data_IF_079887891037
#
_entry.id   IF_079887891037
#
_cell.length_a   1.000
_cell.length_b   1.000
_cell.length_c   1.000
_cell.angle_alpha   90.00
_cell.angle_beta   90.00
_cell.angle_gamma   90.00
#
_symmetry.space_group_name_H-M   'P 1'
#
loop_
_entity.id
_entity.type
_entity.pdbx_description
1 polymer ?
#
# COMPACT_ATOMS: atom_id res chain seq x y z
N UNK A 1 49.17 -49.86 21.40
CA UNK A 1 49.49 -49.94 19.95
C UNK A 1 49.16 -48.84 18.84
N UNK A 2 50.37 -48.85 18.04
CA UNK A 2 50.59 -47.73 16.74
C UNK A 2 49.44 -48.29 15.46
N UNK A 3 49.50 -49.66 15.67
CA UNK A 3 48.22 -50.46 14.40
C UNK A 3 47.91 -51.65 15.00
N UNK A 4 46.54 -52.00 13.85
CA UNK A 4 45.80 -53.17 14.28
C UNK A 4 45.46 -54.15 12.88
N UNK A 5 45.29 -54.71 12.94
CA UNK A 5 44.85 -55.68 11.88
C UNK A 5 43.61 -55.71 11.84
N UNK A 6 42.98 -55.09 10.49
CA UNK A 6 41.34 -54.92 10.53
C UNK A 6 40.91 -56.15 9.82
N UNK A 7 39.77 -57.26 10.60
CA UNK A 7 39.48 -58.50 10.34
C UNK A 7 38.53 -58.66 9.13
N UNK A 8 38.13 -57.76 8.51
CA UNK A 8 37.76 -57.53 6.80
C UNK A 8 38.77 -57.19 5.91
N UNK A 9 39.34 -56.00 5.50
CA UNK A 9 40.27 -55.99 4.56
C UNK A 9 41.81 -56.68 4.91
N UNK A 10 41.83 -57.36 5.90
CA UNK A 10 43.20 -58.00 6.23
C UNK A 10 44.38 -57.19 6.33
N UNK A 11 44.27 -56.02 6.10
CA UNK A 11 45.47 -54.91 6.17
C UNK A 11 45.92 -54.50 7.32
N UNK A 12 47.08 -54.00 8.27
CA UNK A 12 47.70 -53.84 8.87
C UNK A 12 47.06 -52.06 8.95
N UNK A 13 46.66 -51.54 9.85
CA UNK A 13 46.34 -49.67 9.77
C UNK A 13 46.44 -49.29 11.01
N UNK A 14 46.82 -48.08 10.93
CA UNK A 14 47.18 -47.50 12.27
C UNK A 14 46.12 -47.21 13.16
N UNK A 15 46.03 -47.13 13.69
CA UNK A 15 44.78 -47.35 15.54
C UNK A 15 44.18 -45.33 14.95
N UNK A 16 43.97 -44.80 14.48
CA UNK A 16 43.61 -43.80 14.23
C UNK A 16 42.72 -44.24 13.11
N UNK A 17 42.67 -44.96 12.19
CA UNK A 17 41.94 -45.59 11.05
C UNK A 17 40.37 -46.80 11.73
N UNK A 18 40.62 -46.84 13.16
CA UNK A 18 39.50 -47.50 14.28
C UNK A 18 38.80 -46.59 14.81
N UNK A 19 37.30 -46.96 14.89
CA UNK A 19 36.62 -46.11 16.01
C UNK A 19 36.99 -47.06 17.04
N UNK A 20 36.75 -45.94 18.63
CA UNK A 20 36.80 -46.37 19.88
C UNK A 20 35.23 -47.53 20.20
N UNK A 21 35.90 -48.25 20.55
CA UNK A 21 35.28 -49.45 20.90
C UNK A 21 35.65 -49.79 22.75
N UNK A 22 34.86 -49.57 23.81
CA UNK A 22 35.02 -50.17 25.09
C UNK A 22 35.22 -51.46 25.53
N UNK A 23 34.65 -52.20 24.76
CA UNK A 23 34.09 -53.89 25.07
C UNK A 23 35.31 -54.50 23.85
N UNK A 24 36.35 -54.13 23.32
CA UNK A 24 37.57 -54.56 23.39
C UNK A 24 38.54 -54.79 24.06
N UNK A 25 39.51 -55.93 24.15
CA UNK A 25 40.31 -55.90 25.01
C UNK A 25 41.55 -54.60 24.41
N UNK A 26 41.85 -53.85 23.73
CA UNK A 26 42.75 -53.08 23.06
C UNK A 26 41.43 -51.77 22.64
N UNK A 27 40.61 -51.79 23.23
CA UNK A 27 40.06 -50.39 22.96
C UNK A 27 39.52 -50.10 21.38
N UNK A 28 39.87 -50.80 20.66
CA UNK A 28 39.76 -50.50 19.10
C UNK A 28 38.48 -50.94 18.24
N UNK A 29 37.68 -50.46 17.43
CA UNK A 29 37.06 -51.57 16.83
C UNK A 29 37.48 -52.61 16.06
N UNK A 30 36.74 -53.55 15.66
CA UNK A 30 37.66 -54.65 15.12
C UNK A 30 37.86 -54.89 13.75
N UNK A 31 37.14 -53.46 13.10
CA UNK A 31 37.27 -53.21 11.33
C UNK A 31 37.35 -51.59 11.63
N UNK A 32 38.77 -51.76 10.44
CA UNK A 32 38.87 -50.49 9.98
C UNK A 32 37.53 -49.50 9.91
N UNK A 33 37.77 -48.05 10.24
CA UNK A 33 36.60 -46.99 9.51
C UNK A 33 36.05 -47.22 8.02
N UNK A 34 36.99 -47.94 7.06
CA UNK A 34 36.25 -48.25 6.05
C UNK A 34 35.91 -49.29 5.87
N UNK A 35 35.84 -50.45 6.49
CA UNK A 35 35.30 -51.50 5.99
C UNK A 35 34.20 -51.61 7.21
N UNK A 36 33.99 -50.82 8.30
CA UNK A 36 32.73 -50.31 9.33
C UNK A 36 31.42 -49.85 8.05
N UNK A 37 31.87 -48.72 7.19
CA UNK A 37 31.12 -48.28 6.84
C UNK A 37 30.96 -48.86 5.08
N UNK A 38 31.45 -49.49 4.73
CA UNK A 38 31.16 -50.38 3.54
C UNK A 38 29.82 -51.63 4.27
N UNK A 39 29.84 -51.99 5.65
CA UNK A 39 29.52 -52.79 5.96
C UNK A 39 28.11 -52.06 6.62
N UNK A 40 28.13 -51.21 6.76
CA UNK A 40 26.99 -50.04 6.90
C UNK A 40 26.18 -50.14 6.11
N UNK A 41 26.78 -49.65 5.00
CA UNK A 41 26.11 -49.14 3.70
C UNK A 41 25.28 -50.37 3.41
N UNK A 42 26.18 -51.65 2.96
CA UNK A 42 25.44 -53.06 3.03
C UNK A 42 23.92 -53.25 3.57
N UNK A 43 24.31 -53.20 4.81
CA UNK A 43 23.29 -53.44 5.94
C UNK A 43 21.69 -52.59 5.72
N UNK A 44 22.41 -51.33 5.36
CA UNK A 44 21.31 -49.73 5.46
C UNK A 44 20.36 -50.33 3.94
N UNK A 45 21.31 -50.61 2.71
CA UNK A 45 20.14 -51.33 1.72
C UNK A 45 19.20 -52.40 1.39
N UNK A 46 20.16 -53.24 2.01
CA UNK A 46 19.63 -54.57 2.46
C UNK A 46 17.97 -54.14 3.43
N UNK A 47 17.71 -53.64 4.16
CA UNK A 47 16.98 -52.83 4.94
C UNK A 47 16.16 -51.59 3.89
N UNK A 48 16.55 -50.66 3.15
CA UNK A 48 15.93 -50.04 2.91
C UNK A 48 15.10 -51.12 1.28
N UNK A 49 15.51 -52.07 0.63
CA UNK A 49 15.28 -52.63 -0.17
C UNK A 49 13.91 -53.53 0.60
N UNK A 50 13.67 -53.93 1.77
CA UNK A 50 12.86 -54.44 2.13
C UNK A 50 11.60 -53.96 2.87
N UNK A 51 12.16 -52.11 2.97
CA UNK A 51 10.54 -51.02 2.81
C UNK A 51 10.14 -50.37 1.73
N UNK A 52 10.76 -51.52 0.59
CA UNK A 52 10.01 -50.79 -0.65
C UNK A 52 10.81 -48.99 -1.50
N UNK A 53 11.68 -48.46 -0.61
CA UNK A 53 12.12 -47.43 -0.71
C UNK A 53 13.79 -47.20 -1.87
N UNK A 54 13.58 -46.12 -2.36
CA UNK A 54 14.63 -45.71 -3.41
C UNK A 54 15.84 -46.10 -2.54
N UNK A 55 16.59 -46.73 -2.97
CA UNK A 55 17.87 -46.66 -2.15
C UNK A 55 19.21 -45.64 -3.01
N UNK A 56 19.02 -44.66 -2.09
CA UNK A 56 20.33 -43.24 -2.50
C UNK A 56 22.01 -44.18 -2.14
N UNK A 57 22.55 -43.93 -3.38
CA UNK A 57 23.55 -44.01 -3.47
C UNK A 57 24.69 -43.99 -2.03
N UNK A 58 25.62 -44.58 -1.98
CA UNK A 58 26.47 -44.47 -0.93
C UNK A 58 27.53 -43.45 -1.30
N UNK A 59 27.55 -42.56 -0.65
CA UNK A 59 28.89 -41.64 -1.27
C UNK A 59 29.78 -41.48 0.01
N UNK A 60 31.17 -41.85 0.02
CA UNK A 60 32.08 -41.39 0.99
C UNK A 60 32.25 -39.98 1.18
N UNK A 61 32.19 -39.74 2.69
CA UNK A 61 32.65 -38.35 2.64
C UNK A 61 33.89 -37.70 2.26
N UNK A 62 34.98 -38.79 1.72
CA UNK A 62 35.81 -38.79 1.32
C UNK A 62 36.22 -38.29 -0.19
N UNK A 63 34.55 -38.17 -0.82
CA UNK A 63 34.21 -37.75 -2.28
C UNK A 63 34.17 -36.34 -2.51
N UNK A 64 34.34 -35.84 -1.60
CA UNK A 64 33.82 -34.19 -1.37
C UNK A 64 35.41 -33.41 -1.01
N UNK A 65 35.70 -32.09 -1.89
CA UNK A 65 37.09 -31.90 -1.69
C UNK A 65 36.79 -31.05 -0.22
N UNK A 66 38.00 -30.97 0.13
CA UNK A 66 38.20 -29.64 1.82
C UNK A 66 37.46 -28.17 0.78
N UNK A 67 36.61 -27.45 1.27
CA UNK A 67 35.52 -26.51 1.45
C UNK A 67 34.43 -26.40 0.14
N UNK A 68 34.34 -27.92 -0.16
CA UNK A 68 33.06 -28.12 -0.94
C UNK A 68 32.11 -28.85 0.02
N UNK A 69 30.96 -28.52 -0.13
CA UNK A 69 29.75 -29.29 0.27
C UNK A 69 28.65 -30.14 -1.05
N UNK A 70 28.22 -31.00 -0.62
CA UNK A 70 26.97 -31.65 -1.15
C UNK A 70 26.03 -31.50 -1.13
N UNK A 71 24.99 -31.01 -2.31
CA UNK A 71 23.44 -30.47 -2.06
C UNK A 71 22.44 -31.48 -2.40
N UNK A 72 22.10 -32.88 -1.68
CA UNK A 72 21.08 -34.06 -1.44
C UNK A 72 19.48 -33.34 -2.28
N UNK A 73 19.61 -32.35 -2.64
CA UNK A 73 18.63 -31.78 -3.43
C UNK A 73 18.90 -31.69 -5.32
N UNK A 74 19.90 -31.15 -5.53
CA UNK A 74 20.48 -30.92 -6.98
C UNK A 74 21.45 -31.79 -7.22
N UNK A 75 22.07 -32.64 -6.64
CA UNK A 75 22.89 -33.47 -6.57
C UNK A 75 24.46 -33.02 -6.96
N UNK A 76 24.62 -31.86 -6.54
CA UNK A 76 26.03 -31.48 -7.45
C UNK A 76 26.77 -31.24 -6.02
N UNK A 77 27.83 -31.39 -6.25
CA UNK A 77 29.28 -30.76 -5.13
C UNK A 77 28.95 -29.11 -5.57
N UNK A 78 29.38 -28.46 -4.50
CA UNK A 78 29.28 -26.77 -4.57
C UNK A 78 30.50 -26.30 -3.67
N UNK A 79 31.27 -24.90 -3.55
CA UNK A 79 31.68 -24.40 -2.73
C UNK A 79 30.91 -24.26 -1.29
N UNK A 80 31.11 -23.90 -0.33
CA UNK A 80 30.73 -23.68 1.31
C UNK A 80 29.83 -22.78 1.02
N UNK A 81 30.41 -21.82 0.24
CA UNK A 81 29.73 -20.33 0.21
C UNK A 81 27.91 -20.40 -0.52
N UNK A 82 28.25 -21.05 -1.13
CA UNK A 82 26.69 -21.92 -1.98
C UNK A 82 25.62 -21.85 -0.96
N UNK A 83 25.96 -22.12 0.33
CA UNK A 83 25.21 -22.53 1.33
C UNK A 83 25.07 -21.52 2.04
N UNK A 84 23.81 -21.21 2.78
CA UNK A 84 23.19 -20.37 3.73
C UNK A 84 23.89 -21.25 5.61
N UNK A 85 24.10 -19.71 6.46
CA UNK A 85 24.94 -20.65 7.55
C UNK A 85 23.74 -21.22 7.97
N UNK A 86 23.98 -22.58 9.14
CA UNK A 86 23.00 -22.99 10.47
C UNK A 86 23.77 -23.11 11.18
N UNK A 87 23.31 -22.40 12.27
CA UNK A 87 24.13 -22.76 13.85
C UNK A 87 23.92 -24.25 14.44
N UNK A 88 22.72 -24.82 13.89
CA UNK A 88 22.07 -25.94 14.43
C UNK A 88 22.78 -27.37 14.10
N UNK A 89 22.74 -26.89 12.60
CA UNK A 89 23.94 -28.13 11.98
C UNK A 89 25.17 -28.66 12.47
N UNK A 90 26.01 -29.84 12.22
CA UNK A 90 27.52 -29.80 12.86
C UNK A 90 28.38 -29.30 12.00
N UNK A 91 27.62 -29.22 10.48
CA UNK A 91 28.63 -28.66 9.50
C UNK A 91 29.12 -26.97 9.56
N UNK A 92 27.80 -26.64 10.72
CA UNK A 92 27.68 -25.03 10.55
C UNK A 92 26.58 -24.25 9.47
N UNK A 93 26.43 -24.81 8.28
CA UNK A 93 25.63 -24.83 7.01
C UNK A 93 24.54 -25.71 6.85
N UNK A 94 24.24 -25.12 5.88
CA UNK A 94 22.72 -25.95 5.54
C UNK A 94 23.06 -26.93 4.90
N UNK A 95 21.56 -27.60 4.61
CA UNK A 95 21.31 -28.93 3.91
C UNK A 95 21.41 -28.62 2.81
N UNK A 96 20.96 -27.68 1.93
CA UNK A 96 20.53 -27.58 0.52
C UNK A 96 21.42 -26.44 0.31
N UNK A 97 22.10 -26.52 -0.69
CA UNK A 97 22.55 -24.98 -1.93
C UNK A 97 21.69 -24.09 -1.57
N UNK A 98 21.76 -23.00 -1.60
CA UNK A 98 20.89 -21.61 -1.35
C UNK A 98 19.92 -21.63 -2.62
N UNK A 99 20.14 -21.81 -3.63
CA UNK A 99 18.77 -22.00 -4.91
C UNK A 99 18.00 -23.45 -4.69
N UNK A 100 18.34 -24.03 -4.27
CA UNK A 100 17.66 -25.37 -3.64
C UNK A 100 16.70 -24.78 -2.49
N UNK A 101 17.40 -24.50 -1.71
CA UNK A 101 17.28 -24.10 -0.06
C UNK A 101 15.84 -23.20 -0.56
N UNK A 102 15.67 -22.28 -1.54
CA UNK A 102 14.21 -21.18 -1.93
C UNK A 102 13.55 -21.81 -2.28
N UNK A 103 13.36 -22.80 -3.55
CA UNK A 103 12.64 -23.41 -3.84
C UNK A 103 12.09 -24.51 -2.78
N UNK A 104 12.51 -24.99 -2.05
CA UNK A 104 11.80 -26.02 -0.71
C UNK A 104 11.65 -24.87 0.17
N UNK A 105 11.71 -23.48 0.49
CA UNK A 105 10.80 -22.65 0.95
C UNK A 105 9.60 -21.97 0.43
N UNK A 106 9.88 -21.80 -1.02
CA UNK A 106 8.91 -21.26 -1.71
C UNK A 106 7.51 -22.51 -1.49
N UNK A 107 7.90 -23.80 -2.06
CA UNK A 107 7.32 -24.65 -1.67
C UNK A 107 6.46 -24.98 -0.51
N UNK A 108 7.10 -25.17 0.49
CA UNK A 108 6.76 -24.59 2.52
C UNK A 108 5.33 -23.51 2.44
N UNK A 109 5.95 -22.78 1.79
CA UNK A 109 5.57 -21.51 2.04
C UNK A 109 3.50 -21.60 1.08
N UNK A 110 3.69 -22.28 -0.12
CA UNK A 110 2.73 -22.44 -1.15
C UNK A 110 1.90 -23.71 -0.16
N UNK A 111 2.40 -24.88 0.65
CA UNK A 111 2.12 -25.81 1.00
C UNK A 111 0.78 -25.48 2.37
N UNK A 112 1.78 -24.32 2.82
CA UNK A 112 1.30 -24.40 4.22
C UNK A 112 0.28 -22.85 4.04
N UNK A 113 0.48 -21.84 3.44
CA UNK A 113 -0.33 -20.95 3.37
C UNK A 113 -0.99 -20.31 1.91
N UNK A 114 -1.29 -21.54 0.95
CA UNK A 114 -2.02 -21.45 -0.45
C UNK A 114 -1.32 -20.39 -1.68
N UNK A 115 -0.11 -20.07 -1.30
CA UNK A 115 0.17 -19.24 -1.98
C UNK A 115 1.24 -17.76 -1.66
N UNK A 116 1.93 -16.75 -1.98
CA UNK A 116 2.66 -15.76 -1.77
C UNK A 116 1.24 -14.89 -1.08
N UNK A 117 0.22 -14.91 -1.93
CA UNK A 117 -0.30 -13.66 -1.69
C UNK A 117 -1.34 -14.66 -0.62
N UNK A 118 -1.93 -15.20 -0.26
CA UNK A 118 -2.43 -15.49 0.82
C UNK A 118 -1.63 -15.93 2.30
N UNK A 119 -0.14 -15.85 2.64
CA UNK A 119 0.80 -15.38 3.15
C UNK A 119 0.68 -14.30 3.72
N UNK A 120 0.52 -13.28 2.91
CA UNK A 120 1.03 -12.17 2.88
C UNK A 120 -0.69 -11.19 3.44
N UNK A 121 -1.68 -11.87 3.37
CA UNK A 121 -3.03 -11.56 3.63
C UNK A 121 -3.41 -12.04 5.64
N UNK A 122 -2.76 -13.23 5.44
CA UNK A 122 -2.73 -14.05 7.05
C UNK A 122 -1.94 -12.94 7.41
N UNK A 123 -0.67 -12.25 7.33
CA UNK A 123 0.27 -11.74 7.92
C UNK A 123 -0.11 -10.47 8.39
N UNK A 124 -0.67 -9.74 7.51
CA UNK A 124 -1.01 -7.90 7.61
C UNK A 124 -2.29 -7.70 8.40
N UNK A 125 -3.69 -8.82 7.78
CA UNK A 125 -4.70 -8.52 7.60
C UNK A 125 -5.68 -9.42 8.97
N UNK A 126 -4.98 -10.51 8.82
CA UNK A 126 -5.73 -11.76 9.93
C UNK A 126 -6.20 -12.22 8.54
N UNK A 127 -6.48 -11.97 7.36
CA UNK A 127 -7.34 -12.86 6.56
C UNK A 127 -6.71 -14.20 5.73
N UNK A 128 -7.48 -14.78 5.20
CA UNK A 128 -7.03 -15.59 3.94
C UNK A 128 -7.73 -15.03 3.11
N UNK A 129 -7.12 -16.00 1.58
CA UNK A 129 -7.54 -15.15 0.30
C UNK A 129 -9.03 -15.82 0.16
N UNK A 130 -9.38 -16.81 0.42
CA UNK A 130 -11.31 -17.23 0.83
C UNK A 130 -11.88 -16.15 1.04
N UNK A 131 -11.74 -16.00 2.57
CA UNK A 131 -11.79 -14.69 3.01
C UNK A 131 -12.22 -13.34 2.47
N UNK A 132 -11.01 -13.11 1.85
CA UNK A 132 -11.01 -11.69 0.97
C UNK A 132 -11.74 -11.82 -0.79
N UNK A 133 -12.08 -13.14 -0.92
CA UNK A 133 -12.85 -13.41 -2.30
C UNK A 133 -14.36 -13.24 -1.17
N UNK A 134 -14.67 -13.79 -0.64
CA UNK A 134 -15.86 -14.02 0.44
C UNK A 134 -16.31 -12.50 0.92
N UNK A 135 -15.32 -11.48 0.87
CA UNK A 135 -15.86 -10.45 1.08
C UNK A 135 -16.18 -9.46 -0.12
N UNK A 136 -15.10 -9.77 -1.29
CA UNK A 136 -15.24 -9.48 -2.81
C UNK A 136 -17.16 -9.63 -3.10
N UNK A 137 -17.43 -11.06 -3.09
CA UNK A 137 -18.64 -11.54 -3.44
C UNK A 137 -19.54 -10.71 -2.73
N UNK A 138 -19.27 -10.49 -1.71
CA UNK A 138 -20.59 -9.75 -0.80
C UNK A 138 -20.94 -8.39 -1.33
N UNK A 139 -19.59 -7.52 -1.41
CA UNK A 139 -20.02 -6.24 -2.22
C UNK A 139 -20.56 -6.64 -4.06
N UNK A 140 -20.79 -7.73 -4.99
CA UNK A 140 -20.83 -7.82 -5.79
C UNK A 140 -19.73 -7.11 -6.87
N UNK A 141 -18.15 -7.47 -6.14
CA UNK A 141 -17.27 -7.63 -7.04
C UNK A 141 -16.80 -5.92 -7.39
N UNK A 142 -17.57 -4.64 -6.77
CA UNK A 142 -17.17 -3.32 -6.93
C UNK A 142 -16.95 -2.72 -5.83
N UNK A 143 -16.08 -1.71 -5.81
CA UNK A 143 -15.51 -0.82 -5.15
C UNK A 143 -16.84 0.03 -4.77
N UNK A 144 -17.06 -0.28 -2.97
CA UNK A 144 -18.22 0.62 -2.42
C UNK A 144 -17.96 1.80 -2.15
N UNK A 145 -17.22 2.50 -2.75
CA UNK A 145 -16.50 4.14 -2.19
C UNK A 145 -17.11 4.61 -3.78
N UNK A 146 -16.26 4.24 -5.23
CA UNK A 146 -16.70 4.87 -6.40
C UNK A 146 -18.00 4.14 -6.80
N UNK A 147 -18.44 3.50 -6.85
CA UNK A 147 -19.15 2.15 -7.60
C UNK A 147 -18.77 1.92 -8.98
N UNK A 148 -17.13 2.43 -9.30
CA UNK A 148 -16.91 2.66 -10.69
C UNK A 148 -15.63 1.30 -11.06
N UNK A 149 -14.84 0.73 -10.03
CA UNK A 149 -13.95 0.10 -10.47
C UNK A 149 -14.45 -1.39 -9.31
N UNK A 150 -13.48 -2.23 -9.77
CA UNK A 150 -13.29 -3.52 -8.98
C UNK A 150 -12.47 -3.30 -7.93
N UNK A 151 -13.50 -4.22 -6.93
CA UNK A 151 -12.38 -4.00 -5.60
C UNK A 151 -11.81 -5.08 -5.21
N UNK A 152 -10.44 -4.73 -5.07
CA UNK A 152 -9.11 -5.32 -4.90
C UNK A 152 -8.05 -5.01 -3.86
N UNK A 153 -8.30 -4.21 -2.99
CA UNK A 153 -7.14 -3.92 -1.98
C UNK A 153 -8.45 -3.85 -0.65
N UNK A 154 -6.90 -4.47 0.12
CA UNK A 154 -7.90 -4.70 1.10
C UNK A 154 -7.54 -3.11 2.25
N UNK A 155 -9.28 -2.78 2.51
CA UNK A 155 -8.92 -1.35 3.17
C UNK A 155 -8.85 -1.59 4.50
N UNK A 156 -8.65 -1.31 5.56
CA UNK A 156 -8.48 -1.25 7.18
C UNK A 156 -7.74 0.13 8.03
N UNK A 157 -8.54 0.18 9.05
CA UNK A 157 -8.58 1.27 10.04
C UNK A 157 -6.84 1.26 10.60
N UNK A 158 -6.00 2.28 10.20
CA UNK A 158 -4.72 2.26 11.04
C UNK A 158 -4.26 2.12 11.88
N UNK A 159 -5.21 2.51 12.68
CA UNK A 159 -5.42 2.80 14.15
C UNK A 159 -5.48 1.57 14.71
N UNK A 160 -6.71 0.79 14.70
CA UNK A 160 -7.16 -0.41 15.21
C UNK A 160 -6.68 -1.47 14.39
N UNK A 161 -6.42 -1.50 13.21
CA UNK A 161 -6.30 -2.53 11.98
C UNK A 161 -7.45 -3.55 11.67
N UNK A 162 -8.15 -3.07 12.38
CA UNK A 162 -9.91 -3.41 11.83
C UNK A 162 -9.84 -3.43 10.24
N UNK A 163 -10.05 -4.66 9.71
CA UNK A 163 -10.54 -4.70 8.07
C UNK A 163 -12.02 -3.77 7.95
N UNK A 164 -12.07 -3.28 7.49
CA UNK A 164 -13.51 -2.44 7.24
C UNK A 164 -14.14 -3.31 5.67
N UNK A 165 -13.93 -3.13 4.24
CA UNK A 165 -14.14 -3.71 2.99
C UNK A 165 -12.74 -3.61 2.01
N UNK A 166 -13.20 -4.12 1.16
CA UNK A 166 -12.42 -4.15 -0.34
C UNK A 166 -12.44 -3.59 -1.26
N UNK A 167 -11.57 -2.35 -1.61
CA UNK A 167 -11.61 -0.96 -2.62
C UNK A 167 -10.65 -1.23 -3.37
N UNK A 168 -11.56 -0.05 -4.19
CA UNK A 168 -10.37 -0.10 -5.57
C UNK A 168 -9.41 0.53 -5.18
N UNK A 169 -8.07 0.51 -6.16
CA UNK A 169 -6.53 1.36 -5.63
C UNK A 169 -6.82 2.67 -5.11
N UNK A 170 -7.68 3.27 -5.98
CA UNK A 170 -7.83 4.80 -5.58
C UNK A 170 -8.13 5.07 -5.03
N UNK A 171 -9.69 4.86 -4.32
CA UNK A 171 -10.21 5.07 -3.41
C UNK A 171 -9.63 4.59 -2.05
N UNK A 172 -8.62 3.65 -2.12
CA UNK A 172 -8.17 3.23 -0.72
C UNK A 172 -6.75 4.21 -0.63
N UNK A 173 -6.29 4.84 -1.59
CA UNK A 173 -5.40 5.63 -1.31
C UNK A 173 -5.29 7.24 -1.24
N UNK A 174 -6.72 7.30 -1.77
CA UNK A 174 -7.60 8.60 -1.35
C UNK A 174 -7.54 9.28 -0.13
N UNK A 175 -8.11 7.81 0.89
CA UNK A 175 -8.72 7.93 2.47
C UNK A 175 -7.43 8.02 3.07
N UNK A 176 -6.02 7.65 2.35
CA UNK A 176 -4.46 7.87 2.56
C UNK A 176 -4.63 9.41 2.71
N UNK A 177 -4.62 9.65 1.45
CA UNK A 177 -4.26 11.54 1.12
C UNK A 177 -4.96 12.07 2.02
N UNK A 178 -6.50 12.56 2.45
CA UNK A 178 -7.13 12.48 3.61
C UNK A 178 -6.78 12.41 5.08
N UNK A 179 -5.78 11.63 5.10
CA UNK A 179 -5.19 11.09 6.50
C UNK A 179 -6.72 10.40 7.15
N UNK A 180 -7.62 9.82 6.61
CA UNK A 180 -8.70 9.21 7.33
C UNK A 180 -9.82 10.04 8.19
N UNK A 181 -9.87 11.54 7.92
CA UNK A 181 -10.36 12.47 8.21
C UNK A 181 -11.73 13.06 7.44
N UNK A 182 -12.83 11.97 7.93
CA UNK A 182 -14.00 12.22 7.19
C UNK A 182 -14.65 14.11 6.90
N UNK A 183 -14.26 14.65 7.62
CA UNK A 183 -14.17 16.11 7.67
C UNK A 183 -13.81 16.77 6.66
N UNK A 184 -12.51 16.84 6.28
CA UNK A 184 -11.68 16.72 4.96
C UNK A 184 -11.99 16.09 3.83
N UNK A 185 -12.54 15.22 3.86
CA UNK A 185 -13.34 14.23 2.49
C UNK A 185 -14.75 15.53 2.47
N UNK A 186 -15.32 15.67 3.54
CA UNK A 186 -16.85 16.51 3.07
C UNK A 186 -16.27 17.74 2.95
N UNK A 187 -15.41 18.70 3.56
CA UNK A 187 -14.93 20.09 3.09
C UNK A 187 -14.39 20.05 1.23
N UNK A 188 -13.88 18.96 0.96
CA UNK A 188 -13.31 18.83 -0.36
C UNK A 188 -14.24 18.81 -1.10
N UNK A 189 -15.82 17.46 -0.75
CA UNK A 189 -16.70 17.63 -1.83
C UNK A 189 -17.12 19.50 -1.74
N UNK A 190 -17.49 20.00 -0.61
CA UNK A 190 -18.00 20.88 -0.73
C UNK A 190 -17.38 22.66 -1.31
N UNK A 191 -15.78 22.14 -1.26
CA UNK A 191 -14.75 22.94 -2.02
C UNK A 191 -15.36 22.94 -4.00
N UNK A 192 -15.15 21.62 -4.06
CA UNK A 192 -15.56 21.31 -5.62
C UNK A 192 -16.96 21.98 -6.20
N UNK A 193 -18.26 21.79 -5.22
CA UNK A 193 -18.87 22.25 -5.53
C UNK A 193 -19.47 23.88 -5.15
N UNK A 194 -17.99 24.04 -4.63
CA UNK A 194 -17.95 26.04 -4.47
C UNK A 194 -19.23 26.45 -3.56
N UNK A 195 -19.60 25.41 -2.58
CA UNK A 195 -20.06 25.70 -0.90
C UNK A 195 -19.35 26.14 -0.11
N UNK A 196 -18.54 25.70 -0.01
CA UNK A 196 -17.85 25.78 1.52
C UNK A 196 -17.03 27.16 1.27
N UNK A 197 -16.59 27.39 2.32
CA UNK A 197 -15.79 28.55 3.44
C UNK A 197 -15.05 29.37 2.56
N UNK A 198 -13.97 28.62 1.02
CA UNK A 198 -13.11 29.00 0.13
C UNK A 198 -13.60 29.85 -0.58
N UNK A 199 -15.21 29.59 -1.68
CA UNK A 199 -15.84 29.49 -2.10
C UNK A 199 -16.72 30.97 -1.46
N UNK A 200 -17.44 30.84 -0.34
CA UNK A 200 -17.80 32.29 0.48
C UNK A 200 -16.68 33.46 0.47
N UNK A 201 -14.75 33.23 0.92
CA UNK A 201 -14.67 34.04 1.12
C UNK A 201 -14.40 34.67 -0.20
N UNK A 202 -13.77 33.39 -1.67
CA UNK A 202 -13.75 34.42 -3.07
C UNK A 202 -15.11 35.10 -3.04
N UNK A 203 -16.08 35.13 -3.04
CA UNK A 203 -17.17 35.65 -3.11
C UNK A 203 -17.17 37.36 -2.66
N UNK A 204 -16.66 37.14 -1.12
CA UNK A 204 -16.79 38.35 -0.43
C UNK A 204 -15.44 39.54 -0.88
N UNK A 205 -14.29 38.75 -0.94
CA UNK A 205 -13.66 39.43 -1.90
C UNK A 205 -13.48 39.97 -2.73
N UNK A 206 -13.96 38.74 -4.05
CA UNK A 206 -13.61 39.21 -5.42
C UNK A 206 -14.82 39.41 -6.23
N UNK A 207 -16.09 38.84 -5.47
CA UNK A 207 -17.53 39.21 -6.32
C UNK A 207 -17.79 37.93 -6.59
N UNK A 208 -16.85 36.81 -6.89
CA UNK A 208 -17.42 35.52 -7.26
C UNK A 208 -16.66 34.32 -6.60
N UNK A 209 -17.19 33.41 -6.32
CA UNK A 209 -16.91 31.67 -5.79
C UNK A 209 -15.70 31.25 -6.27
N UNK A 210 -15.04 31.85 -7.38
CA UNK A 210 -13.63 31.62 -8.03
C UNK A 210 -13.05 32.25 -8.29
N UNK A 211 -11.79 31.96 -8.35
CA UNK A 211 -10.49 33.07 -8.72
C UNK A 211 -10.41 33.27 -10.18
N UNK A 212 -10.57 34.46 -10.50
CA UNK A 212 -10.63 34.87 -12.23
C UNK A 212 -8.97 36.14 -11.81
N UNK A 213 -8.07 34.93 -12.79
CA UNK A 213 -6.64 36.06 -12.60
C UNK A 213 -7.26 37.67 -13.25
N UNK A 214 -5.97 38.59 -12.96
CA UNK A 214 -6.22 40.08 -12.95
C UNK A 214 -6.50 40.29 -15.04
N UNK A 215 -7.11 40.88 -15.36
CA UNK A 215 -7.70 41.40 -16.94
C UNK A 215 -6.29 41.77 -17.65
N UNK A 216 -5.88 41.14 -18.39
CA UNK A 216 -5.01 41.30 -18.83
C UNK A 216 -4.99 42.22 -20.10
N UNK A 217 -5.68 43.61 -19.65
CA UNK A 217 -5.59 44.69 -20.73
C UNK A 217 -4.50 45.25 -20.32
N UNK A 218 -3.25 44.96 -21.37
CA UNK A 218 -1.83 45.73 -21.30
C UNK A 218 -2.24 46.90 -21.90
N UNK A 219 -2.11 47.48 -21.98
CA UNK A 219 -1.52 49.02 -22.43
C UNK A 219 -0.58 48.96 -23.82
N UNK A 220 -0.46 49.39 -24.65
CA UNK A 220 0.54 49.40 -25.58
C UNK A 220 1.60 49.81 -24.76
N UNK A 221 2.10 50.53 -24.39
CA UNK A 221 3.03 50.96 -23.30
C UNK A 221 3.53 49.91 -22.10
N UNK A 222 2.87 49.03 -21.77
CA UNK A 222 2.88 47.97 -20.54
C UNK A 222 3.47 46.74 -21.44
N UNK A 223 2.95 46.25 -22.38
CA UNK A 223 3.44 45.26 -23.58
C UNK A 223 4.91 46.03 -23.92
N UNK A 224 5.08 47.21 -24.21
CA UNK A 224 6.61 47.22 -24.71
C UNK A 224 8.01 47.04 -23.49
N UNK A 225 7.10 47.20 -22.15
CA UNK A 225 8.27 47.13 -20.86
C UNK A 225 8.49 46.46 -20.39
N UNK A 226 7.48 45.27 -20.56
CA UNK A 226 7.53 43.56 -20.48
C UNK A 226 8.26 43.16 -21.49
N UNK A 227 8.44 43.32 -22.88
CA UNK A 227 9.23 42.74 -23.72
C UNK A 227 10.39 42.86 -23.57
N UNK A 228 11.19 44.02 -22.58
CA UNK A 228 12.28 44.34 -22.53
C UNK A 228 13.02 44.03 -21.27
N UNK A 229 11.94 43.45 -20.15
CA UNK A 229 12.07 42.77 -18.90
C UNK A 229 12.47 41.01 -19.02
N UNK A 230 13.50 39.92 -19.22
CA UNK A 230 13.26 38.85 -18.93
C UNK A 230 12.23 38.02 -19.26
N UNK A 231 12.30 36.89 -20.33
CA UNK A 231 11.46 35.79 -20.83
C UNK A 231 11.27 35.09 -19.50
N UNK A 232 10.03 35.31 -19.80
CA UNK A 232 9.07 34.37 -17.85
C UNK A 232 9.47 33.16 -18.10
N UNK A 233 9.98 32.63 -16.84
CA UNK A 233 11.00 31.69 -16.38
C UNK A 233 9.72 30.69 -16.86
N UNK A 234 10.06 29.28 -17.21
CA UNK A 234 9.24 28.57 -17.88
C UNK A 234 7.90 28.07 -17.13
N UNK A 235 8.23 27.95 -15.78
CA UNK A 235 6.83 28.16 -14.58
C UNK A 235 5.79 29.08 -14.93
N UNK A 236 6.36 30.32 -15.35
CA UNK A 236 5.09 31.83 -15.17
C UNK A 236 4.27 31.35 -16.55
N UNK A 237 5.29 30.61 -17.61
CA UNK A 237 4.38 30.54 -18.82
C UNK A 237 3.10 29.20 -18.48
N UNK A 238 3.53 28.32 -17.59
CA UNK A 238 2.69 27.11 -17.68
C UNK A 238 1.01 27.96 -16.84
N UNK A 239 1.62 28.51 -15.65
CA UNK A 239 0.44 29.04 -15.39
C UNK A 239 -0.29 29.86 -16.39
N UNK A 240 -0.05 30.79 -16.67
CA UNK A 240 -0.88 31.68 -17.75
C UNK A 240 -1.65 30.40 -18.64
N UNK A 241 -0.81 29.21 -19.20
CA UNK A 241 -1.41 28.76 -20.13
C UNK A 241 -2.42 27.89 -19.45
N UNK A 242 -2.43 27.25 -18.69
CA UNK A 242 -3.08 26.47 -18.00
C UNK A 242 -4.25 26.92 -17.15
N UNK A 243 -3.88 28.07 -16.19
CA UNK A 243 -4.72 28.36 -15.27
C UNK A 243 -5.24 29.82 -15.58
N UNK A 244 -4.91 30.40 -16.27
CA UNK A 244 -5.40 31.50 -16.54
C UNK A 244 -4.94 33.08 -15.69
N UNK A 245 -3.86 32.56 -14.86
CA UNK A 245 -3.36 33.42 -13.88
C UNK A 245 -1.57 33.70 -13.80
N UNK A 246 -1.19 34.13 -13.64
CA UNK A 246 0.07 34.45 -13.05
C UNK A 246 0.92 33.86 -11.92
N UNK A 247 1.95 34.73 -11.77
CA UNK A 247 3.06 34.23 -10.60
C UNK A 247 2.20 35.33 -9.35
N UNK A 248 1.93 36.43 -9.50
CA UNK A 248 1.36 37.44 -9.07
C UNK A 248 0.02 37.40 -8.42
N UNK A 249 -0.59 36.63 -9.47
CA UNK A 249 -2.21 36.31 -8.97
C UNK A 249 -2.47 34.90 -8.80
N UNK A 250 -1.37 33.90 -8.72
CA UNK A 250 -1.15 32.88 -7.76
C UNK A 250 -0.48 33.02 -6.17
N UNK A 251 0.23 34.22 -6.04
CA UNK A 251 0.96 34.89 -4.51
C UNK A 251 -0.28 35.64 -4.31
N UNK A 252 -1.17 36.56 -4.96
CA UNK A 252 -2.63 36.68 -4.58
C UNK A 252 -3.83 35.88 -4.22
N UNK A 253 -4.18 34.55 -4.80
CA UNK A 253 -5.19 33.61 -4.47
C UNK A 253 -4.59 33.09 -2.91
N UNK A 254 -3.13 33.42 -2.75
CA UNK A 254 -2.23 32.37 -1.58
C UNK A 254 -2.31 32.92 -0.64
N UNK A 255 -2.14 34.66 -0.99
CA UNK A 255 -2.37 35.14 0.55
C UNK A 255 -3.63 35.71 0.77
N UNK A 256 -4.51 35.35 0.26
CA UNK A 256 -6.21 35.46 0.58
C UNK A 256 -6.94 33.53 1.26
N UNK A 257 -5.69 32.87 1.18
CA UNK A 257 -5.54 31.90 1.63
C UNK A 257 -4.80 31.60 3.09
N UNK A 258 -4.11 32.86 3.46
CA UNK A 258 -3.31 32.83 4.64
C UNK A 258 -1.79 31.86 4.13
N UNK A 259 -1.59 31.50 3.12
CA UNK A 259 -0.99 30.70 3.00
C UNK A 259 -1.21 28.96 2.73
N UNK A 260 -2.51 28.59 2.75
CA UNK A 260 -2.63 27.50 3.78
C UNK A 260 -3.57 27.02 2.33
N UNK A 261 -4.20 25.46 2.72
CA UNK A 261 -4.70 24.62 1.54
C UNK A 261 -6.43 24.99 1.89
N UNK A 262 -6.98 25.29 0.60
CA UNK A 262 -8.12 25.95 0.56
C UNK A 262 -9.04 24.65 1.23
N UNK A 263 -8.97 23.46 1.19
CA UNK A 263 -9.18 22.48 1.58
C UNK A 263 -9.16 22.37 3.11
N UNK A 264 -8.12 21.76 3.44
CA UNK A 264 -7.81 21.53 4.97
C UNK A 264 -7.73 22.12 6.06
N UNK A 265 -6.96 23.52 4.93
CA UNK A 265 -6.43 24.53 6.03
C UNK A 265 -5.50 24.47 7.08
N UNK A 266 -4.64 22.94 7.39
CA UNK A 266 -3.65 22.59 8.37
C UNK A 266 -2.66 22.81 7.65
N UNK A 267 -2.55 23.01 6.05
CA UNK A 267 -0.68 22.26 5.81
C UNK A 267 -0.50 23.71 4.46
N UNK A 268 0.20 23.85 4.28
CA UNK A 268 0.92 25.05 3.58
C UNK A 268 0.43 24.61 1.89
N UNK A 269 -0.01 25.15 1.12
CA UNK A 269 -1.00 25.27 0.02
C UNK A 269 0.08 25.64 -0.94
N UNK A 270 0.52 24.38 -2.12
CA UNK A 270 1.62 24.58 -3.24
C UNK A 270 1.43 24.32 -4.79
N UNK A 271 0.03 23.94 -4.81
CA UNK A 271 -0.64 23.39 -5.93
C UNK A 271 -2.14 24.76 -6.17
N UNK A 272 -1.80 24.97 -7.62
CA UNK A 272 -3.08 25.46 -7.95
C UNK A 272 -4.45 24.25 -8.55
N UNK A 273 -5.49 24.39 -7.84
CA UNK A 273 -6.78 23.56 -8.40
C UNK A 273 -7.64 24.71 -8.74
N UNK A 274 -7.93 23.90 -10.19
CA UNK A 274 -8.95 23.90 -10.83
C UNK A 274 -9.91 23.08 -11.04
N UNK A 275 -10.99 23.80 -11.60
CA UNK A 275 -12.06 22.84 -12.24
C UNK A 275 -11.71 22.23 -13.48
N UNK A 276 -11.54 20.82 -14.10
CA UNK A 276 -11.32 20.30 -15.31
C UNK A 276 -12.20 20.78 -16.50
N UNK A 277 -13.54 21.01 -16.38
CA UNK A 277 -13.98 21.29 -17.05
C UNK A 277 -14.21 22.58 -17.77
N UNK A 278 -14.32 23.42 -16.67
CA UNK A 278 -14.51 25.41 -16.73
C UNK A 278 -13.09 25.89 -17.00
N UNK A 279 -11.87 25.16 -16.09
CA UNK A 279 -10.60 25.50 -16.04
C UNK A 279 -10.53 26.94 -15.09
N UNK A 280 -11.87 27.00 -14.27
CA UNK A 280 -11.86 27.97 -13.09
C UNK A 280 -11.28 27.65 -11.74
N UNK A 281 -10.55 28.77 -11.37
CA UNK A 281 -9.23 28.47 -10.63
C UNK A 281 -9.96 28.60 -9.07
N UNK A 282 -10.30 27.27 -8.02
CA UNK A 282 -11.18 27.34 -7.14
C UNK A 282 -10.26 28.02 -5.72
N UNK A 283 -8.88 27.65 -5.82
CA UNK A 283 -8.04 27.73 -4.85
C UNK A 283 -6.60 27.59 -4.76
N UNK A 284 -5.89 27.27 -4.08
CA UNK A 284 -4.71 26.72 -3.36
C UNK A 284 -4.87 25.61 -2.25
N UNK A 285 -4.39 24.46 -3.07
CA UNK A 285 -4.21 23.35 -2.80
C UNK A 285 -2.99 22.37 -2.13
N UNK A 286 -3.22 21.74 -0.51
CA UNK A 286 -1.68 21.14 -0.68
C UNK A 286 -1.80 19.77 -1.60
N UNK A 287 -0.39 19.26 -1.56
CA UNK A 287 -0.03 17.76 -2.49
C UNK A 287 -0.95 17.04 -2.02
N UNK A 288 -1.56 16.56 -0.79
CA UNK A 288 -2.28 15.46 -0.08
C UNK A 288 -3.89 15.73 -0.40
N UNK A 289 -4.76 16.99 -0.53
CA UNK A 289 -5.78 17.26 -0.55
C UNK A 289 -5.82 17.17 -2.51
N UNK A 290 -5.22 17.53 -3.26
CA UNK A 290 -5.13 17.80 -4.39
C UNK A 290 -5.08 16.83 -5.30
N UNK A 291 -4.38 15.85 -4.54
CA UNK A 291 -3.95 14.27 -5.31
C UNK A 291 -5.36 13.60 -4.97
N UNK A 292 -5.78 13.74 -3.91
CA UNK A 292 -6.64 12.90 -3.26
C UNK A 292 -7.95 13.21 -3.98
N UNK A 293 -8.59 14.45 -3.97
CA UNK A 293 -9.80 14.80 -4.93
C UNK A 293 -9.49 14.00 -6.23
N UNK A 294 -8.60 13.96 -7.01
CA UNK A 294 -7.88 13.81 -8.32
C UNK A 294 -8.53 12.04 -8.07
N UNK A 295 -7.69 11.32 -7.44
CA UNK A 295 -7.80 10.07 -6.91
C UNK A 295 -9.46 9.56 -6.75
N UNK A 296 -9.91 10.33 -5.91
CA UNK A 296 -11.85 10.19 -6.00
C UNK A 296 -12.79 10.84 -7.53
N UNK A 297 -11.88 10.93 -8.48
CA UNK A 297 -12.10 11.31 -9.81
C UNK A 297 -12.57 13.05 -9.89
N UNK A 298 -12.25 13.21 -9.10
CA UNK A 298 -13.06 15.08 -8.66
C UNK A 298 -14.42 15.13 -8.23
N UNK A 299 -15.38 13.87 -8.23
CA UNK A 299 -16.37 13.64 -7.79
C UNK A 299 -16.74 13.84 -6.62
N UNK A 300 -17.56 14.86 -6.08
CA UNK A 300 -18.45 15.50 -4.68
C UNK A 300 -18.84 14.22 -4.27
N UNK A 301 -19.56 13.33 -5.37
CA UNK A 301 -20.54 12.33 -4.31
C UNK A 301 -19.80 11.10 -3.57
N UNK A 302 -18.19 11.05 -4.49
CA UNK A 302 -17.40 9.57 -4.23
C UNK A 302 -16.40 10.22 -2.88
N UNK A 303 -16.41 11.83 -2.89
CA UNK A 303 -16.12 12.27 -1.58
C UNK A 303 -16.79 12.39 -0.54
N UNK A 304 -18.05 12.49 -0.50
CA UNK A 304 -18.93 12.26 1.11
C UNK A 304 -19.21 10.52 1.52
N UNK A 305 -19.19 9.78 0.02
CA UNK A 305 -19.13 8.46 -0.07
C UNK A 305 -17.71 7.99 0.94
N UNK A 306 -17.25 8.10 0.87
CA UNK A 306 -15.85 7.95 1.36
C UNK A 306 -15.88 8.81 2.53
N UNK A 307 -16.37 9.64 2.78
CA UNK A 307 -16.78 10.48 4.44
C UNK A 307 -18.11 9.38 5.45
N UNK A 308 -18.58 8.97 4.50
CA UNK A 308 -20.03 8.06 4.95
C UNK A 308 -19.14 6.64 5.45
N UNK A 309 -18.17 6.13 4.25
CA UNK A 309 -16.90 5.13 4.56
C UNK A 309 -16.45 4.62 6.02
N UNK A 310 -15.78 6.09 6.26
CA UNK A 310 -15.16 6.09 7.44
C UNK A 310 -15.99 6.28 8.70
N UNK A 311 -16.69 6.94 8.51
CA UNK A 311 -17.63 7.08 10.06
C UNK A 311 -18.49 5.70 10.01
N UNK A 312 -18.45 4.33 9.05
CA UNK A 312 -19.19 3.09 9.72
C UNK A 312 -20.45 3.30 9.07
N UNK A 313 -20.99 4.42 8.36
CA UNK A 313 -22.34 4.61 8.00
C UNK A 313 -23.08 4.40 6.63
N UNK A 314 -21.66 4.13 5.34
CA UNK A 314 -21.88 3.61 4.39
C UNK A 314 -22.56 2.66 3.50
N UNK A 315 -22.30 1.52 4.89
CA UNK A 315 -22.34 -0.31 4.68
C UNK A 315 -22.72 -0.52 5.58
N UNK A 316 -24.69 -0.95 5.24
CA UNK A 316 -25.19 -1.72 6.18
C UNK A 316 -25.42 -3.20 5.87
N UNK A 317 -25.67 -3.55 6.65
CA UNK A 317 -26.33 -5.10 6.52
C UNK A 317 -27.51 -5.23 6.46
N UNK A 318 -28.58 -5.75 5.21
CA UNK A 318 -30.11 -5.60 5.48
C UNK A 318 -30.28 -7.63 5.00
N UNK A 319 -31.87 -7.47 5.66
CA UNK A 319 -32.42 -9.14 4.66
C UNK A 319 -32.35 -8.95 3.13
N UNK A 320 -31.80 -10.41 2.98
CA UNK A 320 -31.62 -10.85 1.59
C UNK A 320 -33.26 -11.50 1.66
N UNK A 321 -33.58 -12.14 -0.02
CA UNK A 321 -34.77 -12.63 -0.52
C UNK A 321 -34.62 -14.20 -0.18
N UNK A 322 -33.64 -14.57 -0.23
CA UNK A 322 -33.39 -16.02 0.62
C UNK A 322 -33.48 -16.48 1.62
N UNK A 323 -33.67 -15.42 2.80
CA UNK A 323 -33.88 -15.25 4.06
C UNK A 323 -32.15 -15.23 4.95
N UNK A 324 -31.48 -14.83 4.05
CA UNK A 324 -30.18 -14.15 4.56
C UNK A 324 -29.98 -13.29 4.90
N UNK A 325 -28.86 -12.27 5.03
CA UNK A 325 -28.11 -11.12 5.01
C UNK A 325 -27.52 -10.70 4.01
N UNK A 326 -27.71 -10.00 2.70
CA UNK A 326 -26.79 -8.76 1.91
C UNK A 326 -26.04 -7.22 2.27
N UNK A 327 -25.45 -6.71 1.88
CA UNK A 327 -24.65 -5.47 2.06
C UNK A 327 -25.94 -4.50 1.38
N UNK A 328 -26.07 -3.48 1.88
CA UNK A 328 -26.42 -2.36 1.19
C UNK A 328 -25.39 -1.13 1.34
N UNK A 329 -25.43 -0.48 0.70
CA UNK A 329 -24.50 0.56 0.64
C UNK A 329 -24.95 1.80 -0.67
N UNK A 330 -26.46 1.80 -0.64
CA UNK A 330 -26.45 2.88 -2.03
C UNK A 330 -28.18 3.24 -1.42
N UNK A 331 -28.20 4.52 -1.92
CA UNK A 331 -29.59 5.19 -1.53
C UNK A 331 -30.00 5.49 -2.58
N UNK A 332 -31.57 5.00 -3.39
CA UNK A 332 -31.81 3.92 -2.79
C UNK A 332 -31.33 2.63 -2.28
N UNK A 333 -31.58 1.72 -2.19
CA UNK A 333 -30.58 0.13 -1.78
C UNK A 333 -30.93 -0.53 -3.17
N UNK A 334 -29.89 -0.83 -3.48
CA UNK A 334 -30.20 -2.11 -4.44
C UNK A 334 -29.63 -3.47 -4.35
N UNK A 335 -29.53 -4.16 -4.46
CA UNK A 335 -29.05 -5.80 -4.28
C UNK A 335 -27.77 -5.77 -5.17
N UNK A 336 -26.36 -6.01 -4.50
CA UNK A 336 -25.20 -5.85 -5.10
C UNK A 336 -24.87 -7.05 -6.42
N UNK A 337 -25.70 -8.19 -5.52
CA UNK A 337 -25.80 -9.27 -6.79
C UNK A 337 -26.37 -9.31 -7.89
N UNK A 338 -27.22 -8.12 -8.62
CA UNK A 338 -28.12 -8.19 -9.45
C UNK A 338 -27.61 -6.64 -10.41
N UNK A 339 -26.79 -6.47 -9.84
CA UNK A 339 -25.85 -4.83 -10.63
C UNK A 339 -24.61 -5.68 -11.27
N UNK A 340 -24.42 -5.46 -13.16
CA UNK A 340 -23.40 -5.63 -13.38
C UNK A 340 -22.28 -5.10 -12.81
N UNK A 341 -21.39 -5.00 -13.54
CA UNK A 341 -20.00 -4.03 -12.86
C UNK A 341 -20.28 -2.86 -13.43
N UNK A 342 -20.75 -3.02 -15.33
CA UNK A 342 -20.98 -1.62 -15.92
C UNK A 342 -22.14 -0.99 -15.31
N UNK A 343 -23.06 -1.43 -14.70
CA UNK A 343 -24.31 -0.90 -14.36
C UNK A 343 -24.62 0.01 -13.52
N UNK A 344 -23.29 0.09 -12.63
CA UNK A 344 -23.35 1.06 -11.56
C UNK A 344 -23.74 2.21 -11.55
N UNK A 345 -23.88 3.39 -12.76
CA UNK A 345 -23.70 4.59 -12.91
C UNK A 345 -25.27 4.96 -12.73
N UNK A 346 -26.41 4.60 -12.81
CA UNK A 346 -27.39 4.73 -12.08
C UNK A 346 -27.89 4.95 -10.42
N UNK A 347 -27.07 4.02 -10.40
CA UNK A 347 -27.04 3.87 -8.15
C UNK A 347 -26.62 4.56 -7.95
N UNK A 348 -25.28 5.00 -8.63
CA UNK A 348 -24.27 6.43 -8.02
C UNK A 348 -24.73 7.56 -8.19
N UNK A 349 -25.55 7.56 -9.44
CA UNK A 349 -26.19 9.17 -9.17
C UNK A 349 -27.49 9.30 -8.27
N UNK A 350 -28.09 8.54 -8.72
CA UNK A 350 -29.10 8.47 -7.15
C UNK A 350 -28.86 8.70 -5.52
N UNK A 351 -27.87 7.91 -5.75
CA UNK A 351 -27.04 8.11 -4.02
C UNK A 351 -26.56 8.65 -4.27
N UNK A 352 -25.52 9.61 -4.69
CA UNK A 352 -25.31 10.99 -4.87
C UNK A 352 -25.91 12.29 -4.60
N UNK A 353 -27.33 12.22 -5.51
CA UNK A 353 -28.66 13.18 -5.37
C UNK A 353 -28.99 13.30 -3.54
N UNK A 354 -29.07 11.77 -3.22
CA UNK A 354 -29.46 11.73 -1.60
C UNK A 354 -28.21 12.42 -0.79
N UNK A 355 -27.28 11.82 -0.76
CA UNK A 355 -26.17 12.10 -0.02
C UNK A 355 -25.63 14.14 -0.57
N UNK A 356 -25.86 14.58 -1.53
CA UNK A 356 -25.05 15.91 -1.46
C UNK A 356 -26.89 16.49 -1.05
N UNK A 357 -28.22 15.99 -0.56
CA UNK A 357 -28.80 16.89 0.26
C UNK A 357 -29.07 16.44 2.00
N UNK A 358 -28.67 15.56 2.31
CA UNK A 358 -28.48 14.63 3.30
C UNK A 358 -26.74 15.57 4.34
N UNK A 359 -26.09 16.09 3.42
CA UNK A 359 -24.22 15.91 3.82
C UNK A 359 -24.52 17.01 4.54
N UNK A 360 -24.47 16.95 5.89
CA UNK A 360 -24.31 18.75 6.89
C UNK A 360 -23.03 17.63 7.55
N UNK A 361 -22.20 18.47 7.85
CA UNK A 361 -20.93 19.00 8.42
C UNK A 361 -21.94 19.56 9.70
N UNK A 362 -22.33 18.64 10.28
CA UNK A 362 -22.85 18.84 12.04
C UNK A 362 -21.97 19.93 12.43
N UNK A 363 -22.10 20.94 12.90
CA UNK A 363 -21.09 22.05 13.71
C UNK A 363 -20.41 21.37 14.84
N UNK A 364 -21.09 20.48 15.56
CA UNK A 364 -20.99 19.77 16.59
C UNK A 364 -19.66 19.02 17.04
N UNK A 365 -18.57 18.57 15.99
CA UNK A 365 -17.71 17.53 16.00
C UNK A 365 -15.85 18.42 16.73
N UNK A 366 -15.96 18.45 17.98
CA UNK A 366 -14.80 19.01 18.56
C UNK A 366 -13.97 18.38 18.27
N UNK A 367 -12.94 18.90 16.86
CA UNK A 367 -11.79 18.82 17.05
C UNK A 367 -11.28 20.50 16.78
N UNK A 368 -10.14 20.84 16.90
CA UNK A 368 -9.64 22.47 16.49
C UNK A 368 -9.82 22.73 14.99
N UNK A 369 -11.13 23.86 14.93
CA UNK A 369 -12.01 24.25 14.21
C UNK A 369 -11.09 25.14 13.76
N UNK A 370 -11.32 25.48 12.33
CA UNK A 370 -11.48 26.53 11.18
C UNK A 370 -10.83 27.52 12.05
N UNK A 371 -11.90 28.21 13.15
CA UNK A 371 -12.21 29.00 14.24
C UNK A 371 -10.79 29.61 14.88
N UNK A 372 -10.07 28.21 15.54
CA UNK A 372 -9.52 28.44 16.30
C UNK A 372 -7.77 28.83 15.42
N UNK A 373 -7.34 27.66 14.43
CA UNK A 373 -6.11 28.37 13.83
C UNK A 373 -5.99 28.94 12.45
N UNK A 374 -7.10 28.80 11.98
CA UNK A 374 -7.24 29.84 10.42
C UNK A 374 -7.68 31.50 10.84
N UNK A 375 -8.58 31.69 12.03
CA UNK A 375 -8.80 33.02 12.55
C UNK A 375 -7.69 33.87 12.14
N UNK A 376 -7.25 33.51 13.51
CA UNK A 376 -5.68 34.42 14.12
C UNK A 376 -5.28 34.62 12.70
N UNK A 377 -4.77 33.70 11.66
CA UNK A 377 -3.55 33.87 10.84
C UNK A 377 -4.70 34.61 9.60
N UNK A 378 -5.63 34.17 9.79
CA UNK A 378 -6.86 35.23 9.13
C UNK A 378 -6.78 36.83 9.06
N UNK A 379 -7.04 37.11 10.20
CA UNK A 379 -6.95 38.34 11.06
C UNK A 379 -5.84 39.39 10.61
N UNK A 380 -4.78 38.69 11.06
CA UNK A 380 -3.09 39.68 10.41
C UNK A 380 -3.28 39.50 8.95
N UNK A 381 -3.31 38.69 8.53
CA UNK A 381 -3.84 38.48 6.74
C UNK A 381 -4.34 39.88 6.61
N UNK A 382 -5.60 39.80 6.97
CA UNK A 382 -6.79 40.89 6.69
C UNK A 382 -6.40 42.18 6.99
N UNK A 383 -5.57 42.48 8.38
CA UNK A 383 -4.73 43.66 8.79
C UNK A 383 -3.64 44.62 7.83
N UNK A 384 -2.73 43.33 7.39
CA UNK A 384 -1.38 43.69 6.21
C UNK A 384 -1.94 44.46 5.22
N UNK A 385 -3.38 43.78 4.86
CA UNK A 385 -4.12 44.37 3.78
C UNK A 385 -4.77 45.46 3.93
N UNK A 386 -5.24 45.81 5.12
CA UNK A 386 -5.74 47.34 5.30
C UNK A 386 -4.46 48.10 5.27
N UNK A 387 -3.57 48.01 6.15
CA UNK A 387 -2.10 48.87 5.92
C UNK A 387 -2.15 49.14 4.33
N UNK A 388 -2.05 48.34 3.48
CA UNK A 388 -1.32 48.72 2.30
C UNK A 388 -2.40 49.36 1.57
N UNK A 389 -3.78 49.12 1.85
CA UNK A 389 -4.42 50.09 1.27
C UNK A 389 -4.33 51.19 1.56
N UNK A 390 -4.42 51.57 2.92
CA UNK A 390 -4.26 52.79 3.77
C UNK A 390 -3.18 53.54 2.93
N UNK A 391 -1.90 52.86 3.33
CA UNK A 391 -0.44 53.84 2.68
C UNK A 391 -0.72 53.91 1.05
N UNK A 392 -1.49 53.35 0.34
CA UNK A 392 -1.52 53.71 -1.20
C UNK A 392 -2.42 55.21 -1.33
N UNK A 393 -3.31 55.18 -0.14
CA UNK A 393 -3.84 57.09 -0.41
C UNK A 393 -3.06 57.75 -0.24
#
# INVERSE_FOLDING_TARGET
>A
MSHKKCRDCGRLKAAAEFSKRRASPDGLALYCKECFALRGAASYRKRQAREGKAVRPFRRHSAVPPGMKYCPRCEKVQPVDAFGKNRAEASGLTNYCRPCHNKVMAEQRDRKYGGGRNYQLRLRYGLSAEQVDQMIAGQGGICVICLRAEARHVDHNHLTGVVRRILCFRCNGALGQFHEDPRCLGDAADYLELKGPQAQRLEIVLGKPVFEGRPRVLSEADWLKRRKSTRPAQRGRRLIERYGIDEEDRQRLLGLQGGLCAVCWDVPAEHVDHDHATGAVRGMACGGCNTGMGQLDDDPVSLRRAADYLLGQLVTSVPAADGGTRLSFTVPDVDPATVPLDGWAPHREADGRHRSRVWRVDDDHEGPTWLTLGLERLLDSYKAMAEERMASR
#
